data_IF_763595664612
#
_entry.id   IF_763595664612
#
_cell.length_a   1.000
_cell.length_b   1.000
_cell.length_c   1.000
_cell.angle_alpha   90.00
_cell.angle_beta   90.00
_cell.angle_gamma   90.00
#
_symmetry.space_group_name_H-M   'P 1'
#
loop_
_entity.id
_entity.type
_entity.pdbx_description
1 polymer ?
#
# COMPACT_ATOMS: atom_id res chain seq x y z
N UNK A 1 -18.53 -2.42 17.83
CA UNK A 1 -19.97 -1.85 17.30
C UNK A 1 -18.49 -0.29 16.91
N UNK A 2 -17.81 0.47 17.34
CA UNK A 2 -17.48 1.42 16.84
C UNK A 2 -16.55 1.27 15.30
N UNK A 3 -16.11 -0.16 14.79
CA UNK A 3 -15.39 -0.65 13.67
C UNK A 3 -16.51 -1.01 12.96
N UNK A 4 -18.00 -1.20 13.21
CA UNK A 4 -18.78 -1.60 12.23
C UNK A 4 -18.80 0.13 11.70
N UNK A 5 -19.32 1.46 12.04
CA UNK A 5 -19.76 2.37 11.66
C UNK A 5 -18.12 2.59 10.58
N UNK A 6 -17.49 2.53 11.19
CA UNK A 6 -16.01 3.27 10.37
C UNK A 6 -16.04 2.23 9.00
N UNK A 7 -16.06 0.70 9.28
CA UNK A 7 -16.48 -0.06 8.03
C UNK A 7 -17.31 0.51 6.98
N UNK A 8 -18.39 1.05 7.62
CA UNK A 8 -19.22 1.25 6.52
C UNK A 8 -19.10 2.66 6.03
N UNK A 9 -18.57 3.61 6.63
CA UNK A 9 -18.09 4.67 6.21
C UNK A 9 -17.08 4.28 5.08
N UNK A 10 -15.87 3.67 5.55
CA UNK A 10 -14.94 3.43 4.15
C UNK A 10 -15.61 2.79 2.94
N UNK A 11 -16.32 1.90 3.16
CA UNK A 11 -16.90 1.46 2.08
C UNK A 11 -17.24 2.36 1.11
N UNK A 12 -18.48 3.63 1.81
CA UNK A 12 -18.85 4.34 1.22
C UNK A 12 -17.86 5.75 0.16
N UNK A 13 -16.75 6.12 1.20
CA UNK A 13 -15.55 6.89 0.73
C UNK A 13 -15.29 5.95 -0.34
N UNK A 14 -14.74 4.58 -0.50
CA UNK A 14 -13.94 3.79 -1.39
C UNK A 14 -15.09 3.56 -2.54
N UNK A 15 -16.27 3.72 -2.46
CA UNK A 15 -17.33 3.59 -3.73
C UNK A 15 -17.15 4.99 -4.62
N UNK A 16 -17.02 6.34 -3.83
CA UNK A 16 -16.88 7.38 -4.23
C UNK A 16 -15.64 7.56 -5.07
N UNK A 17 -14.22 7.55 -4.24
CA UNK A 17 -13.05 7.77 -4.63
C UNK A 17 -13.01 6.58 -6.08
N UNK A 18 -13.07 5.42 -6.19
CA UNK A 18 -13.54 4.88 -7.25
C UNK A 18 -14.16 5.46 -8.68
N UNK A 19 -15.48 6.27 -8.15
CA UNK A 19 -16.35 6.83 -8.68
C UNK A 19 -15.57 8.31 -9.63
N UNK A 20 -15.07 8.84 -8.40
CA UNK A 20 -14.22 10.11 -8.78
C UNK A 20 -13.20 9.75 -10.24
N UNK A 21 -12.11 8.23 -9.52
CA UNK A 21 -11.27 8.35 -10.54
C UNK A 21 -11.49 8.20 -12.10
N UNK A 22 -12.85 7.34 -12.03
CA UNK A 22 -13.36 6.65 -13.61
C UNK A 22 -13.93 7.74 -14.72
N UNK A 23 -14.75 8.45 -13.31
CA UNK A 23 -15.21 10.44 -13.81
C UNK A 23 -13.97 10.99 -14.23
N UNK A 24 -12.57 10.96 -13.96
CA UNK A 24 -11.39 11.72 -14.20
C UNK A 24 -10.89 11.44 -15.87
N UNK A 25 -11.40 9.76 -15.57
CA UNK A 25 -10.93 9.02 -16.72
C UNK A 25 -9.57 8.21 -16.64
N UNK A 26 -9.63 7.57 -15.53
CA UNK A 26 -8.81 6.44 -15.26
C UNK A 26 -9.02 5.24 -15.94
N UNK A 27 -8.26 4.49 -16.34
CA UNK A 27 -8.27 3.16 -16.97
C UNK A 27 -9.15 2.16 -16.02
N UNK A 28 -10.63 2.04 -16.29
CA UNK A 28 -11.22 1.05 -15.75
C UNK A 28 -10.43 -0.69 -15.57
N UNK A 29 -9.59 -0.75 -16.96
CA UNK A 29 -9.32 -2.09 -16.98
C UNK A 29 -7.95 -2.50 -16.35
N UNK A 30 -7.20 -1.35 -16.03
CA UNK A 30 -5.65 -1.57 -15.42
C UNK A 30 -5.55 -2.21 -13.80
N UNK A 31 -4.90 -2.51 -13.63
CA UNK A 31 -4.47 -3.20 -12.11
C UNK A 31 -3.92 -1.92 -11.55
N UNK A 32 -4.12 -1.85 -10.60
CA UNK A 32 -4.23 -0.38 -9.49
C UNK A 32 -3.50 -0.69 -8.38
N UNK A 33 -2.45 -0.34 -8.01
CA UNK A 33 -1.97 -0.42 -6.74
C UNK A 33 -2.58 0.40 -5.51
N UNK A 34 -2.77 -0.87 -4.94
CA UNK A 34 -3.50 -0.21 -3.59
C UNK A 34 -2.33 -0.42 -2.32
N UNK A 35 -2.38 0.62 -1.74
CA UNK A 35 -1.33 0.77 -0.60
C UNK A 35 -2.28 1.03 0.34
N UNK A 36 -1.78 0.26 1.60
CA UNK A 36 -2.37 0.40 2.85
C UNK A 36 -1.84 0.71 4.16
N UNK A 37 -2.05 1.84 4.70
CA UNK A 37 -1.09 2.89 5.81
C UNK A 37 -0.75 2.33 7.29
N UNK A 38 0.06 1.87 7.93
CA UNK A 38 0.21 1.39 8.99
C UNK A 38 1.30 2.46 9.94
N UNK A 39 0.54 2.59 11.31
CA UNK A 39 1.67 3.28 12.02
C UNK A 39 1.48 2.93 13.70
N UNK A 40 2.67 3.12 14.12
CA UNK A 40 2.75 2.69 15.59
C UNK A 40 3.79 3.64 15.89
N UNK A 41 3.72 3.26 17.47
CA UNK A 41 5.28 4.12 18.22
C UNK A 41 6.61 3.09 18.35
N UNK A 42 6.26 1.68 18.29
CA UNK A 42 7.31 0.90 18.24
C UNK A 42 7.67 0.10 17.14
N UNK A 43 8.85 -0.14 16.77
CA UNK A 43 9.18 -0.71 15.45
C UNK A 43 8.60 -2.33 15.75
N UNK A 44 8.60 -2.58 16.76
CA UNK A 44 8.76 -4.03 17.31
C UNK A 44 7.09 -4.87 16.83
N UNK A 45 5.95 -3.90 17.25
CA UNK A 45 4.68 -3.98 17.32
C UNK A 45 4.44 -3.87 15.91
N UNK A 46 5.02 -2.61 14.63
CA UNK A 46 4.79 -2.48 13.33
C UNK A 46 5.29 -3.75 12.26
N UNK A 47 6.52 -4.18 12.88
CA UNK A 47 6.88 -5.21 12.42
C UNK A 47 6.13 -6.55 12.47
N UNK A 48 5.60 -6.82 13.41
CA UNK A 48 4.69 -7.73 13.33
C UNK A 48 3.41 -8.01 12.15
N UNK A 49 2.73 -6.91 12.23
CA UNK A 49 1.61 -6.58 11.09
C UNK A 49 2.19 -6.52 9.70
N UNK A 50 3.61 -6.21 9.29
CA UNK A 50 3.96 -6.08 8.40
C UNK A 50 4.82 -7.14 7.61
N UNK A 51 5.30 -8.34 8.65
CA UNK A 51 5.48 -9.97 8.66
C UNK A 51 4.24 -10.51 8.35
N UNK A 52 3.10 -10.31 8.55
CA UNK A 52 1.55 -10.85 8.81
C UNK A 52 0.84 -10.55 7.44
N UNK A 53 1.21 -9.73 7.15
CA UNK A 53 0.69 -8.61 5.75
C UNK A 53 1.26 -9.02 4.60
N UNK A 54 2.27 -9.65 5.07
CA UNK A 54 3.25 -10.17 3.82
C UNK A 54 3.02 -11.83 3.79
N UNK A 55 2.79 -12.51 4.83
CA UNK A 55 2.47 -13.93 4.60
C UNK A 55 0.63 -14.02 4.17
N UNK A 56 0.22 -12.70 4.19
CA UNK A 56 -0.95 -12.76 3.11
C UNK A 56 -1.31 -12.61 2.50
N UNK A 57 -0.08 -12.37 1.27
CA UNK A 57 0.62 -11.65 0.30
C UNK A 57 0.67 -10.57 -0.67
N UNK A 58 0.66 -9.75 0.67
CA UNK A 58 0.61 -8.00 -0.18
C UNK A 58 2.29 -7.94 -0.05
N UNK A 59 3.29 -7.42 -0.86
CA UNK A 59 4.30 -6.28 -1.03
C UNK A 59 3.91 -5.26 0.77
N UNK A 60 5.36 -5.41 0.94
CA UNK A 60 5.39 -4.22 2.31
C UNK A 60 6.21 -3.44 2.13
N UNK A 61 6.55 -2.06 3.15
CA UNK A 61 7.55 -1.49 2.50
C UNK A 61 8.45 -1.51 3.82
N UNK A 62 9.81 -0.66 3.61
CA UNK A 62 10.58 -0.74 4.70
C UNK A 62 9.41 0.36 5.89
N UNK A 63 10.31 0.17 7.03
CA UNK A 63 9.76 1.20 7.95
C UNK A 63 10.22 2.26 7.98
N UNK A 64 9.43 3.41 8.15
CA UNK A 64 9.87 4.54 7.73
C UNK A 64 9.56 5.90 9.29
N UNK A 65 10.50 6.30 9.60
CA UNK A 65 10.35 7.48 10.79
C UNK A 65 9.60 8.56 10.78
N UNK A 66 8.24 8.76 11.27
CA UNK A 66 7.21 10.20 10.41
C UNK A 66 7.15 10.94 11.98
N UNK A 67 7.67 12.22 11.87
CA UNK A 67 7.73 13.01 12.76
C UNK A 67 6.18 13.37 12.45
N UNK A 68 5.26 13.44 13.51
CA UNK A 68 3.96 13.56 13.25
C UNK A 68 3.96 15.06 14.19
N UNK A 69 2.33 15.48 15.06
CA UNK A 69 2.36 16.65 15.73
C UNK A 69 3.48 16.50 17.08
N UNK A 70 3.78 17.68 17.18
CA UNK A 70 4.24 18.07 18.87
C UNK A 70 5.85 17.48 18.60
N UNK A 71 5.93 16.69 17.81
CA UNK A 71 7.37 16.34 17.95
C UNK A 71 7.46 14.35 18.35
N UNK A 72 6.22 13.95 18.21
CA UNK A 72 5.96 12.71 17.88
C UNK A 72 6.02 12.09 16.91
N UNK A 73 7.50 11.04 17.12
CA UNK A 73 7.76 10.15 16.20
C UNK A 73 6.86 8.84 15.76
N UNK A 74 6.37 8.48 14.58
CA UNK A 74 5.81 7.27 14.84
C UNK A 74 6.62 6.66 13.45
N UNK A 75 6.89 4.80 13.96
CA UNK A 75 6.70 4.15 12.75
C UNK A 75 6.01 3.95 11.93
N UNK A 76 5.99 3.99 10.43
CA UNK A 76 5.14 3.81 9.30
C UNK A 76 5.66 2.78 8.34
N UNK A 77 4.41 2.06 7.62
CA UNK A 77 4.90 1.05 6.60
C UNK A 77 3.56 0.95 5.91
N UNK A 78 3.71 0.27 4.62
CA UNK A 78 2.89 0.29 3.66
C UNK A 78 2.55 -1.01 3.69
N UNK A 79 1.27 -1.53 3.16
CA UNK A 79 0.79 -3.20 2.19
C UNK A 79 0.89 -2.61 1.29
N UNK A 80 1.29 -3.19 0.27
CA UNK A 80 0.90 -2.54 -1.18
C UNK A 80 0.23 -4.33 -1.92
N UNK A 81 -1.10 -4.08 -2.36
CA UNK A 81 -1.25 -4.92 -3.67
C UNK A 81 -1.65 -4.02 -4.87
N UNK A 82 -1.79 -5.17 -5.99
CA UNK A 82 -2.03 -5.22 -7.16
C UNK A 82 -3.31 -5.52 -7.30
N UNK A 83 -4.50 -4.55 -7.70
CA UNK A 83 -5.57 -5.63 -8.13
C UNK A 83 -6.76 -4.61 -8.84
N UNK A 84 -7.49 -5.31 -9.37
CA UNK A 84 -8.32 -4.25 -10.22
C UNK A 84 -9.10 -3.39 -9.21
N UNK A 85 -9.56 -2.11 -9.91
CA UNK A 85 -10.08 -0.94 -9.19
C UNK A 85 -11.88 -1.45 -8.96
N UNK A 86 -11.75 -2.30 -7.90
CA UNK A 86 -13.21 -3.19 -7.11
C UNK A 86 -13.30 -2.72 -6.30
N UNK A 87 -14.41 -2.02 -5.76
CA UNK A 87 -15.15 -1.37 -4.53
C UNK A 87 -15.54 -2.65 -3.17
N UNK A 88 -15.62 -4.13 -3.96
CA UNK A 88 -15.53 -5.57 -3.10
C UNK A 88 -13.86 -5.60 -3.19
N UNK A 89 -13.25 -5.71 -3.77
CA UNK A 89 -11.51 -6.20 -3.60
C UNK A 89 -11.31 -5.29 -2.30
N UNK A 90 -11.13 -3.93 -2.41
CA UNK A 90 -10.54 -3.21 -1.93
C UNK A 90 -11.30 -3.13 -0.18
N UNK A 91 -12.66 -3.35 -0.16
CA UNK A 91 -13.73 -3.36 1.05
C UNK A 91 -13.13 -4.54 1.68
N UNK A 92 -12.66 -5.73 0.88
CA UNK A 92 -11.91 -6.87 1.82
C UNK A 92 -10.50 -7.05 2.28
N UNK A 93 -9.81 -5.80 1.61
CA UNK A 93 -8.65 -5.83 2.04
C UNK A 93 -8.52 -4.51 3.30
N UNK A 94 -9.18 -3.95 3.42
CA UNK A 94 -9.65 -3.25 4.45
C UNK A 94 -10.07 -3.81 5.75
N UNK A 95 -11.21 -4.49 5.13
CA UNK A 95 -11.26 -5.50 6.78
C UNK A 95 -10.64 -6.58 7.17
N UNK A 96 -9.66 -6.61 6.32
CA UNK A 96 -8.53 -7.85 7.00
C UNK A 96 -7.55 -7.17 7.46
N UNK A 97 -7.18 -5.87 7.06
CA UNK A 97 -5.49 -5.40 7.55
C UNK A 97 -6.56 -4.72 8.74
N UNK A 98 -7.33 -4.11 8.51
CA UNK A 98 -7.80 -3.72 10.00
C UNK A 98 -8.05 -4.15 11.18
N UNK A 99 -8.70 -5.76 10.88
CA UNK A 99 -8.37 -6.91 11.76
C UNK A 99 -7.59 -6.96 12.40
N UNK A 100 -6.03 -7.26 11.21
CA UNK A 100 -4.52 -6.92 11.82
C UNK A 100 -4.01 -6.28 13.01
N UNK A 101 -4.39 -4.85 12.17
CA UNK A 101 -3.98 -4.09 13.23
C UNK A 101 -4.73 -3.72 14.41
N UNK A 102 -5.77 -4.11 14.42
CA UNK A 102 -6.39 -4.27 15.86
C UNK A 102 -6.17 -5.37 16.98
N UNK A 103 -5.15 -6.48 15.87
CA UNK A 103 -4.92 -7.64 17.15
C UNK A 103 -3.58 -7.18 17.78
N UNK A 104 -2.57 -6.58 16.89
CA UNK A 104 -1.33 -6.15 17.15
C UNK A 104 -0.76 -4.58 18.17
N UNK A 105 -2.47 -4.13 17.61
CA UNK A 105 -2.06 -2.89 18.52
C UNK A 105 -1.46 -1.68 17.98
N UNK A 106 -1.58 -2.00 16.43
CA UNK A 106 -0.99 -0.68 15.44
C UNK A 106 -2.20 -0.15 14.74
N UNK A 107 -2.03 1.52 14.44
CA UNK A 107 -2.83 1.90 13.94
C UNK A 107 -2.96 1.91 12.42
N UNK A 108 -4.37 1.51 12.11
CA UNK A 108 -4.62 1.63 10.19
C UNK A 108 -4.99 3.14 10.26
N UNK A 109 -3.94 3.85 9.16
CA UNK A 109 -4.29 5.07 9.12
C UNK A 109 -5.06 4.99 7.54
N UNK A 110 -5.25 4.14 7.07
CA UNK A 110 -6.02 4.39 5.86
C UNK A 110 -5.60 3.56 4.26
N UNK A 111 -6.79 3.59 3.48
CA UNK A 111 -5.83 3.22 1.95
C UNK A 111 -5.77 4.43 0.90
N UNK A 112 -4.98 4.20 -0.23
CA UNK A 112 -5.04 5.00 -1.44
C UNK A 112 -4.53 3.89 -2.02
N UNK A 113 -4.57 4.86 -3.75
CA UNK A 113 -3.86 4.10 -4.79
C UNK A 113 -3.82 5.92 -6.23
N UNK A 114 -3.07 5.47 -6.89
CA UNK A 114 -3.03 6.49 -7.94
C UNK A 114 -3.82 6.31 -9.12
N UNK A 115 -3.83 6.88 -9.76
CA UNK A 115 -4.42 7.51 -10.98
C UNK A 115 -3.69 6.93 -11.72
N UNK A 116 -4.39 6.13 -12.96
CA UNK A 116 -3.85 4.86 -14.06
C UNK A 116 -4.55 5.88 -15.19
N UNK A 117 -3.30 6.20 -16.02
CA UNK A 117 -3.34 6.61 -17.42
C UNK A 117 -3.32 5.83 -18.55
N UNK A 118 -4.93 5.81 -18.65
CA UNK A 118 -5.06 4.73 -20.23
C UNK A 118 -4.17 4.97 -21.14
N UNK A 119 -3.45 6.79 -21.40
CA UNK A 119 -2.87 7.01 -22.94
C UNK A 119 -1.35 6.70 -22.23
N UNK A 120 -1.01 6.41 -20.93
CA UNK A 120 0.55 6.81 -20.38
C UNK A 120 1.04 5.09 -21.15
N UNK A 121 2.26 5.59 -21.15
CA UNK A 121 3.25 4.49 -21.49
C UNK A 121 3.05 3.91 -20.18
N UNK A 122 1.93 2.62 -19.96
CA UNK A 122 2.56 1.75 -18.51
C UNK A 122 3.79 1.06 -18.41
N UNK A 123 4.21 2.14 -16.74
CA UNK A 123 5.20 1.81 -16.35
C UNK A 123 6.07 0.25 -16.60
N UNK A 124 6.49 0.73 -17.56
CA UNK A 124 7.53 -1.16 -18.18
C UNK A 124 8.66 -1.00 -16.65
N UNK A 125 8.32 -1.43 -15.74
CA UNK A 125 8.80 -2.02 -14.40
C UNK A 125 10.88 -1.76 -15.43
N UNK A 126 11.15 -0.40 -14.31
CA UNK A 126 12.65 -0.60 -15.30
C UNK A 126 13.13 -1.83 -15.74
N UNK A 127 13.47 -1.51 -16.96
CA UNK A 127 14.41 -2.74 -17.29
C UNK A 127 15.84 -2.22 -17.09
N UNK A 128 15.89 -3.37 -15.69
CA UNK A 128 17.59 -3.51 -14.88
C UNK A 128 17.91 -4.24 -16.78
N UNK A 129 18.55 -3.08 -17.53
CA UNK A 129 19.59 -3.54 -18.30
C UNK A 129 21.04 -3.65 -17.29
N UNK A 130 20.94 -4.99 -16.68
CA UNK A 130 22.50 -5.23 -16.32
C UNK A 130 23.11 -5.10 -17.40
N UNK A 131 23.91 -3.69 -17.07
CA UNK A 131 25.00 -3.64 -17.79
C UNK A 131 26.40 -4.44 -17.19
N UNK A 132 26.09 -5.54 -18.08
CA UNK A 132 27.37 -6.62 -17.86
C UNK A 132 28.19 -5.86 -18.72
N UNK A 133 29.23 -5.03 -18.24
CA UNK A 133 30.27 -4.48 -18.71
C UNK A 133 31.33 -6.03 -18.94
N UNK A 134 30.93 -6.24 -20.15
CA UNK A 134 31.56 -7.19 -20.81
C UNK A 134 33.17 -7.34 -20.67
N UNK A 135 33.90 -6.11 -20.39
CA UNK A 135 35.35 -6.07 -20.16
C UNK A 135 35.93 -6.03 -18.79
N UNK A 136 34.97 -6.81 -17.63
CA UNK A 136 35.97 -6.86 -16.60
C UNK A 136 36.71 -8.03 -16.59
N UNK A 137 37.94 -7.88 -17.33
CA UNK A 137 38.97 -9.44 -17.06
C UNK A 137 39.41 -9.59 -15.59
N UNK A 138 38.56 -9.18 -14.37
CA UNK A 138 38.91 -9.76 -13.05
C UNK A 138 40.13 -9.54 -12.64
N UNK A 139 40.85 -8.39 -13.31
CA UNK A 139 42.38 -8.02 -12.89
C UNK A 139 42.40 -6.82 -11.78
N UNK A 140 42.52 -6.96 -10.60
CA UNK A 140 42.42 -5.93 -9.62
C UNK A 140 44.39 -5.74 -9.83
N UNK A 141 44.79 -4.61 -10.53
CA UNK A 141 46.14 -4.78 -10.74
C UNK A 141 46.84 -3.76 -9.06
#
# INVERSE_FOLDING_TARGET
MANRELLEEQREETRLIIEELLDDGSDPDALYTIEHHFSAEKFDVLEKVAVEAFKLGYEVTDAEELEVEEGVLLMCCDAISEVALNAELIDAQVEQLLALAERHGVNYDGWGTYFEDPDGEGEEDGDDEDFYDEDDDGKRH
#
